data_IF_940221451102
#
_entry.id   IF_940221451102
#
_cell.length_a   1.000
_cell.length_b   1.000
_cell.length_c   1.000
_cell.angle_alpha   90.00
_cell.angle_beta   90.00
_cell.angle_gamma   90.00
#
_symmetry.space_group_name_H-M   'P 1'
#
loop_
_entity.id
_entity.type
_entity.pdbx_description
1 polymer ?
#
# COMPACT_ATOMS: atom_id res chain seq x y z
N UNK A 1 -0.81 26.03 -11.78
CA UNK A 1 -0.67 24.44 -11.73
C UNK A 1 0.20 24.22 -10.69
N UNK A 2 0.27 22.79 -10.37
CA UNK A 2 1.05 22.35 -9.18
C UNK A 2 0.55 23.16 -7.79
N UNK A 3 -0.13 22.33 -6.46
CA UNK A 3 0.12 22.34 -5.42
C UNK A 3 -0.60 21.33 -4.94
N UNK A 4 -1.57 20.99 -5.60
CA UNK A 4 -2.39 18.91 -5.62
C UNK A 4 -1.21 18.30 -5.71
N UNK A 5 -0.49 17.95 -6.95
CA UNK A 5 0.51 17.22 -6.79
C UNK A 5 1.66 16.73 -6.13
N UNK A 6 2.30 17.96 -5.43
CA UNK A 6 3.48 18.12 -4.52
C UNK A 6 2.64 17.41 -3.10
N UNK A 7 1.05 17.34 -2.62
CA UNK A 7 0.49 17.11 -1.62
C UNK A 7 0.64 16.06 -1.40
N UNK A 8 0.06 15.08 -2.74
CA UNK A 8 0.05 13.62 -2.94
C UNK A 8 1.56 13.34 -2.64
N UNK A 9 2.55 13.56 -3.13
CA UNK A 9 3.64 13.44 -2.98
C UNK A 9 4.52 13.35 -1.72
N UNK A 10 4.05 14.37 -0.87
CA UNK A 10 3.93 14.24 0.62
C UNK A 10 3.69 13.32 1.14
N UNK A 11 2.78 13.03 1.18
CA UNK A 11 1.59 12.28 1.65
C UNK A 11 2.09 10.77 1.99
N UNK A 12 2.53 10.29 0.45
CA UNK A 12 3.01 9.21 0.31
C UNK A 12 4.73 9.09 1.17
N UNK A 13 5.44 10.08 0.50
CA UNK A 13 6.70 10.49 1.28
C UNK A 13 6.70 10.12 2.94
N UNK A 14 5.62 10.50 3.44
CA UNK A 14 5.30 10.68 4.63
C UNK A 14 4.72 9.36 5.57
N UNK A 15 3.81 8.46 4.77
CA UNK A 15 3.91 6.98 5.02
C UNK A 15 5.06 6.34 4.78
N UNK A 16 5.56 6.64 3.91
CA UNK A 16 7.28 5.77 3.78
C UNK A 16 8.01 5.44 4.77
N UNK A 17 8.12 6.95 4.97
CA UNK A 17 8.98 7.09 6.36
C UNK A 17 8.47 6.37 7.53
N UNK A 18 6.83 6.35 7.78
CA UNK A 18 6.16 5.33 8.65
C UNK A 18 6.12 3.68 8.26
N UNK A 19 6.60 3.78 7.15
CA UNK A 19 6.43 2.27 6.83
C UNK A 19 7.73 1.72 6.88
N UNK A 20 9.00 2.40 6.83
CA UNK A 20 10.26 2.07 6.95
C UNK A 20 10.47 2.11 8.34
N UNK A 21 10.21 3.12 9.56
CA UNK A 21 10.25 2.91 11.00
C UNK A 21 9.14 1.62 11.75
N UNK A 22 8.36 0.96 11.04
CA UNK A 22 7.06 0.25 11.36
C UNK A 22 7.97 -1.04 10.76
N UNK A 23 8.00 -1.25 9.96
CA UNK A 23 9.53 -2.47 9.39
C UNK A 23 10.38 -2.85 10.18
N UNK A 24 10.97 -1.80 10.61
CA UNK A 24 12.10 -2.05 11.69
C UNK A 24 11.74 -2.77 13.05
N UNK A 25 10.85 -1.82 13.82
CA UNK A 25 10.16 -2.26 14.65
C UNK A 25 9.43 -3.65 14.48
N UNK A 26 9.06 -4.29 13.61
CA UNK A 26 8.32 -5.35 13.15
C UNK A 26 9.54 -6.31 13.57
N UNK A 27 10.67 -6.27 12.82
CA UNK A 27 12.05 -7.06 12.34
C UNK A 27 12.63 -6.90 13.51
N UNK A 28 12.98 -6.02 14.34
CA UNK A 28 13.59 -6.21 15.33
C UNK A 28 12.69 -7.28 16.46
N UNK A 29 11.42 -7.45 16.57
CA UNK A 29 10.45 -8.40 17.05
C UNK A 29 10.57 -9.64 16.82
N UNK A 30 11.45 -9.85 15.33
CA UNK A 30 11.32 -11.30 14.73
C UNK A 30 9.73 -11.61 14.32
N UNK A 31 9.34 -10.19 14.08
CA UNK A 31 7.79 -10.70 13.43
C UNK A 31 7.66 -9.98 12.07
N UNK A 32 6.89 -11.44 11.10
CA UNK A 32 7.16 -11.31 9.85
C UNK A 32 5.40 -10.87 9.43
N UNK A 33 5.11 -9.31 9.23
CA UNK A 33 3.36 -8.66 8.65
C UNK A 33 3.45 -9.31 7.42
N UNK A 34 2.78 -9.78 7.02
CA UNK A 34 1.65 -10.17 5.71
C UNK A 34 0.25 -9.55 6.14
N UNK A 35 0.56 -8.75 4.75
CA UNK A 35 -0.87 -7.43 4.22
C UNK A 35 -1.82 -8.59 3.18
N UNK A 36 -2.80 -8.27 3.65
CA UNK A 36 -3.71 -9.02 2.47
C UNK A 36 -4.59 -7.89 1.84
N UNK A 37 -4.36 -8.06 0.43
CA UNK A 37 -4.99 -6.89 -0.34
C UNK A 37 -5.97 -7.64 -1.36
N UNK A 38 -7.29 -7.28 -1.24
CA UNK A 38 -8.17 -8.05 -2.40
C UNK A 38 -9.32 -6.51 -2.85
N UNK A 39 -10.37 -7.38 -3.59
CA UNK A 39 -11.41 -6.78 -3.62
C UNK A 39 -12.92 -6.93 -2.16
N UNK A 40 -13.62 -6.01 -1.98
CA UNK A 40 -14.82 -6.42 -1.38
C UNK A 40 -15.09 -8.02 -1.21
N UNK A 41 -15.38 -9.14 -0.41
CA UNK A 41 -16.28 -10.31 -0.96
C UNK A 41 -14.97 -10.57 -1.21
N UNK A 42 -14.10 -10.86 -1.39
CA UNK A 42 -13.08 -11.53 -2.17
C UNK A 42 -12.64 -13.26 -1.12
N UNK A 43 -13.21 -12.81 0.39
CA UNK A 43 -13.17 -14.14 1.09
C UNK A 43 -11.81 -13.95 2.22
N UNK A 44 -11.36 -13.00 2.64
CA UNK A 44 -10.01 -12.57 3.06
C UNK A 44 -10.07 -12.99 4.30
N UNK A 45 -11.35 -12.64 4.88
CA UNK A 45 -11.59 -12.65 6.56
C UNK A 45 -11.76 -14.21 6.72
N UNK A 46 -12.47 -15.12 5.90
CA UNK A 46 -12.92 -16.24 5.90
C UNK A 46 -11.75 -16.93 5.80
N UNK A 47 -10.92 -16.92 4.59
CA UNK A 47 -9.71 -17.72 4.41
C UNK A 47 -9.00 -17.28 5.90
N UNK A 48 -8.30 -15.94 6.60
CA UNK A 48 -7.78 -15.82 7.57
C UNK A 48 -8.38 -16.26 8.52
N UNK A 49 -9.36 -16.41 8.99
CA UNK A 49 -9.93 -17.30 10.22
C UNK A 49 -8.93 -18.28 10.32
N UNK A 50 -9.28 -19.25 9.08
CA UNK A 50 -8.66 -20.96 9.43
C UNK A 50 -7.02 -20.56 9.19
N UNK A 51 -6.53 -19.40 8.62
CA UNK A 51 -5.48 -19.58 8.60
C UNK A 51 -4.60 -19.45 9.71
N UNK A 52 -5.02 -18.42 11.20
CA UNK A 52 -5.05 -17.86 11.87
C UNK A 52 -5.39 -19.19 13.01
N UNK A 53 -6.02 -20.00 12.98
CA UNK A 53 -6.80 -21.41 13.72
C UNK A 53 -5.30 -22.18 13.27
N UNK A 54 -5.12 -22.42 12.07
CA UNK A 54 -3.95 -23.21 12.12
C UNK A 54 -2.72 -22.92 12.89
N UNK A 55 -2.45 -21.66 12.51
CA UNK A 55 -1.44 -21.38 13.48
C UNK A 55 -1.21 -21.64 14.64
N UNK A 56 -2.89 -21.50 15.30
CA UNK A 56 -2.72 -20.94 16.88
C UNK A 56 -2.60 -23.06 16.93
N UNK A 57 -3.10 -23.91 16.51
CA UNK A 57 -3.19 -25.17 16.76
C UNK A 57 -1.76 -25.85 16.34
N UNK A 58 -0.82 -25.36 15.40
CA UNK A 58 0.22 -25.59 15.74
C UNK A 58 1.44 -24.88 16.60
N UNK A 59 1.07 -23.67 17.10
CA UNK A 59 1.54 -23.45 18.07
C UNK A 59 2.63 -22.17 17.71
N UNK A 60 1.65 -21.57 16.48
CA UNK A 60 2.68 -20.55 15.98
C UNK A 60 2.05 -19.05 16.49
N UNK A 61 3.03 -18.16 17.55
CA UNK A 61 2.07 -17.24 17.82
C UNK A 61 1.94 -15.69 16.52
N UNK A 62 0.42 -15.93 16.74
CA UNK A 62 -0.10 -15.17 15.34
C UNK A 62 -0.91 -14.35 16.08
N UNK A 63 -1.20 -13.27 15.17
CA UNK A 63 -2.14 -11.86 15.61
C UNK A 63 -2.20 -11.38 14.53
N UNK A 64 -3.40 -11.23 14.15
CA UNK A 64 -3.95 -9.97 13.48
C UNK A 64 -4.62 -8.54 13.59
N UNK A 65 -4.44 -7.75 12.25
CA UNK A 65 -5.14 -6.44 12.39
C UNK A 65 -6.19 -6.87 11.51
N UNK A 66 -7.60 -6.10 11.59
CA UNK A 66 -8.52 -5.86 10.18
C UNK A 66 -9.08 -4.44 10.59
N UNK A 67 -8.87 -4.08 8.87
CA UNK A 67 -9.27 -2.61 8.64
C UNK A 67 -10.44 -2.79 7.95
N UNK A 68 -11.52 -2.14 8.14
CA UNK A 68 -12.67 -1.58 7.29
C UNK A 68 -13.05 -0.36 8.02
N UNK A 69 -14.18 0.07 6.73
CA UNK A 69 -14.75 1.56 6.92
C UNK A 69 -15.48 1.76 7.70
N UNK A 70 -16.27 0.59 8.68
CA UNK A 70 -16.89 0.66 9.52
C UNK A 70 -17.56 -0.88 9.84
N UNK A 71 -18.00 -1.06 11.13
CA UNK A 71 -18.15 -1.96 12.36
C UNK A 71 -16.77 -3.18 12.42
N UNK A 72 -17.22 -3.89 13.59
CA UNK A 72 -16.18 -4.55 14.53
C UNK A 72 -16.53 -6.18 14.12
N UNK A 73 -17.20 -6.42 12.62
CA UNK A 73 -17.72 -7.72 12.74
C UNK A 73 -16.92 -8.67 12.29
N UNK A 74 -15.66 -8.24 11.06
CA UNK A 74 -14.08 -8.73 10.69
C UNK A 74 -13.47 -9.53 12.00
N UNK A 75 -12.98 -8.27 13.03
CA UNK A 75 -12.77 -8.88 14.04
C UNK A 75 -13.14 -9.63 15.11
N UNK A 76 -14.18 -9.39 15.79
CA UNK A 76 -15.25 -10.91 16.33
C UNK A 76 -15.19 -11.89 15.58
N UNK A 77 -15.21 -12.19 14.18
CA UNK A 77 -15.46 -13.49 13.30
C UNK A 77 -13.66 -13.88 13.46
N UNK A 78 -12.71 -13.08 13.18
CA UNK A 78 -11.30 -13.53 12.99
C UNK A 78 -11.07 -14.03 15.03
N UNK A 79 -11.27 -13.04 15.32
CA UNK A 79 -10.99 -13.95 16.91
C UNK A 79 -11.61 -15.26 17.48
N UNK A 80 -12.46 -15.81 16.88
CA UNK A 80 -13.02 -17.11 17.01
C UNK A 80 -11.80 -18.07 16.73
N UNK A 81 -10.56 -17.64 16.21
CA UNK A 81 -9.65 -18.32 16.15
C UNK A 81 -8.56 -18.40 17.15
N UNK A 82 -9.02 -17.78 18.23
CA UNK A 82 -8.25 -18.04 19.29
C UNK A 82 -6.77 -16.99 19.30
N UNK A 83 -6.44 -16.80 17.74
CA UNK A 83 -5.46 -15.28 18.30
C UNK A 83 -5.90 -13.85 19.05
N UNK A 84 -5.30 -13.43 18.96
CA UNK A 84 -5.21 -11.92 19.45
C UNK A 84 -5.49 -11.09 18.26
N UNK A 85 -6.88 -10.65 18.66
CA UNK A 85 -7.25 -9.52 16.88
C UNK A 85 -7.26 -8.21 17.05
N UNK A 86 -7.38 -7.04 16.70
CA UNK A 86 -7.34 -5.54 16.53
C UNK A 86 -8.24 -5.35 15.60
N UNK A 87 -9.46 -4.21 15.52
CA UNK A 87 -9.68 -3.87 14.75
C UNK A 87 -9.55 -1.66 14.28
N UNK A 88 -9.21 -1.86 13.22
CA UNK A 88 -9.11 -0.54 12.92
C UNK A 88 -10.22 -0.18 11.86
N UNK A 89 -10.64 0.87 12.26
CA UNK A 89 -11.61 1.70 11.81
C UNK A 89 -10.81 3.19 11.01
N UNK A 90 -11.25 3.16 9.82
CA UNK A 90 -10.45 3.71 8.67
C UNK A 90 -11.05 5.26 8.85
N UNK A 91 -12.23 5.30 9.25
CA UNK A 91 -12.64 6.65 9.43
C UNK A 91 -13.63 7.62 7.88
N UNK A 92 -13.56 6.22 6.94
CA UNK A 92 -14.25 6.76 5.50
C UNK A 92 -12.59 6.71 4.56
N UNK A 93 -11.60 6.39 5.14
CA UNK A 93 -10.45 5.50 4.43
C UNK A 93 -10.85 4.80 3.80
N UNK A 94 -10.14 4.89 2.22
CA UNK A 94 -10.50 3.05 1.30
C UNK A 94 -8.98 2.18 1.50
N UNK A 95 -8.43 2.77 2.29
CA UNK A 95 -7.04 1.87 2.88
C UNK A 95 -6.13 2.11 4.12
N UNK A 96 -5.49 1.07 4.43
CA UNK A 96 -4.94 1.45 5.46
C UNK A 96 -3.36 2.52 5.55
N UNK A 97 -3.10 3.21 6.29
CA UNK A 97 -1.72 3.53 6.32
C UNK A 97 -0.84 3.34 7.50
N UNK A 98 0.57 3.22 7.03
CA UNK A 98 1.41 2.53 8.12
C UNK A 98 1.58 3.03 9.38
N UNK A 99 1.40 4.92 9.55
CA UNK A 99 0.98 5.17 11.14
C UNK A 99 -0.41 4.98 11.38
N UNK A 100 -1.41 4.36 10.90
CA UNK A 100 -2.63 3.78 11.70
C UNK A 100 -2.49 2.70 12.01
N UNK A 101 -1.62 2.08 11.36
CA UNK A 101 -1.15 0.46 12.07
C UNK A 101 -0.24 0.41 12.98
N UNK A 102 1.18 1.33 13.24
CA UNK A 102 1.60 0.97 14.06
C UNK A 102 1.61 1.35 15.54
N UNK A 103 0.44 2.48 15.05
CA UNK A 103 -0.53 3.65 16.53
C UNK A 103 -1.56 2.03 17.17
N UNK A 104 -1.67 1.31 16.23
CA UNK A 104 -2.68 0.44 16.44
C UNK A 104 -1.83 -0.85 17.19
N UNK A 105 -0.94 -0.99 16.88
CA UNK A 105 0.17 -2.39 17.59
C UNK A 105 0.89 -1.49 18.81
N UNK A 106 1.24 -0.49 18.75
CA UNK A 106 1.65 0.32 20.14
C UNK A 106 0.76 -0.44 21.50
N UNK A 107 1.56 -0.83 22.37
CA UNK A 107 1.24 -1.23 23.80
C UNK A 107 0.02 -2.55 23.53
N UNK A 108 0.20 -2.94 22.06
CA UNK A 108 -0.97 -4.03 22.14
C UNK A 108 -0.59 -5.39 21.52
N UNK A 109 0.41 -5.39 20.44
CA UNK A 109 1.06 -6.22 20.03
C UNK A 109 1.97 -7.02 20.77
N UNK A 110 0.89 -8.63 21.11
CA UNK A 110 2.22 -9.57 22.26
C UNK A 110 3.30 -9.69 21.97
N UNK A 111 4.32 -9.80 23.21
CA UNK A 111 5.64 -10.20 22.59
C UNK A 111 5.38 -11.88 22.16
N UNK A 112 7.19 -11.59 21.66
CA UNK A 112 7.16 -13.09 20.73
C UNK A 112 6.26 -13.57 19.72
N UNK A 113 5.13 -12.19 18.73
CA UNK A 113 4.53 -12.46 17.81
C UNK A 113 5.03 -13.07 16.63
N UNK A 114 5.06 -14.21 15.99
CA UNK A 114 5.93 -14.44 14.78
C UNK A 114 4.97 -14.15 13.82
N UNK A 115 3.88 -14.05 13.78
CA UNK A 115 3.18 -13.60 11.93
C UNK A 115 2.03 -12.53 12.80
N UNK A 116 2.05 -11.60 11.98
CA UNK A 116 1.17 -10.21 12.73
C UNK A 116 0.43 -10.63 10.49
N UNK A 117 -0.66 -10.95 11.18
CA UNK A 117 -1.76 -10.91 9.61
C UNK A 117 -2.51 -9.40 9.27
N UNK A 118 -2.19 -8.12 8.82
CA UNK A 118 -3.16 -7.73 8.23
C UNK A 118 -4.32 -7.91 7.37
N UNK A 119 -5.35 -7.72 7.57
CA UNK A 119 -6.33 -7.85 6.60
C UNK A 119 -6.65 -6.32 6.31
N UNK A 120 -6.38 -5.45 5.20
CA UNK A 120 -6.31 -4.40 4.54
C UNK A 120 -8.12 -4.27 4.37
N UNK A 121 -8.33 -3.00 4.22
CA UNK A 121 -9.61 -2.70 3.48
C UNK A 121 -9.41 -3.77 1.91
N UNK A 122 -10.68 -4.00 1.89
CA UNK A 122 -11.43 -4.46 0.38
C UNK A 122 -11.11 -3.14 -0.62
N UNK A 123 -10.24 -3.49 -1.30
CA UNK A 123 -9.94 -2.18 -2.49
C UNK A 123 -8.87 -2.81 -2.95
N UNK A 124 -8.52 -2.85 -4.24
CA UNK A 124 -7.69 -2.85 -5.06
C UNK A 124 -6.66 -1.63 -5.70
N UNK A 125 -6.98 -0.37 -5.25
CA UNK A 125 -6.71 0.35 -6.17
C UNK A 125 -5.84 1.16 -4.80
N UNK A 126 -6.55 1.50 -3.80
CA UNK A 126 -5.93 2.94 -2.83
C UNK A 126 -4.71 1.74 -2.17
N UNK A 127 -4.85 0.56 -1.85
CA UNK A 127 -3.76 0.12 -0.58
C UNK A 127 -2.44 -0.66 -1.60
N UNK A 128 -2.74 -0.26 -2.59
CA UNK A 128 -1.78 -0.83 -3.56
C UNK A 128 -0.69 0.27 -3.56
N UNK A 129 -0.71 1.34 -3.36
CA UNK A 129 -0.31 2.81 -2.98
C UNK A 129 0.65 2.80 -2.16
N UNK A 130 0.23 2.31 -0.83
CA UNK A 130 0.43 2.39 0.24
C UNK A 130 1.78 0.96 0.79
N UNK A 131 2.58 1.89 1.32
CA UNK A 131 3.44 0.53 1.97
C UNK A 131 3.28 0.05 3.61
N UNK A 132 2.68 -0.66 4.28
CA UNK A 132 2.62 -0.40 5.44
C UNK A 132 4.17 -1.03 5.99
N UNK A 133 5.21 -1.28 5.70
CA UNK A 133 6.23 -2.05 6.26
C UNK A 133 6.04 -3.18 6.52
N UNK A 134 5.31 -3.74 5.49
CA UNK A 134 4.90 -5.10 5.49
C UNK A 134 6.15 -6.11 5.05
N UNK A 135 6.47 -7.51 5.58
CA UNK A 135 7.50 -8.16 4.74
C UNK A 135 6.32 -8.90 3.59
N UNK A 136 5.80 -9.41 3.82
CA UNK A 136 4.93 -10.23 2.67
C UNK A 136 3.54 -9.57 2.17
N UNK A 137 3.25 -9.11 0.58
CA UNK A 137 2.14 -8.39 0.29
C UNK A 137 1.51 -9.29 -0.68
N UNK A 138 0.48 -10.08 -0.40
CA UNK A 138 -0.69 -10.87 -0.66
C UNK A 138 -1.60 -10.53 -1.42
N UNK A 139 -1.77 -10.69 -2.91
CA UNK A 139 -2.99 -10.13 -3.66
C UNK A 139 -4.02 -11.42 -3.45
N UNK A 140 -5.26 -11.19 -3.07
CA UNK A 140 -6.02 -12.22 -3.42
C UNK A 140 -6.97 -11.67 -4.60
N UNK A 141 -7.71 -12.72 -5.10
CA UNK A 141 -8.69 -12.51 -6.31
C UNK A 141 -9.89 -14.07 -5.85
N UNK A 142 -10.58 -14.04 -6.29
CA UNK A 142 -11.89 -14.74 -6.27
C UNK A 142 -12.44 -14.99 -7.34
N UNK A 143 -12.53 -15.97 -8.09
CA UNK A 143 -13.48 -17.03 -8.97
C UNK A 143 -14.27 -15.99 -9.50
N UNK A 144 -14.89 -15.37 -8.55
CA UNK A 144 -16.31 -14.94 -9.26
C UNK A 144 -15.82 -13.15 -9.26
N UNK A 145 -14.81 -12.86 -9.39
CA UNK A 145 -14.52 -11.28 -9.74
C UNK A 145 -13.91 -11.16 -11.11
N UNK A 146 -13.50 -12.51 -11.93
CA UNK A 146 -13.46 -12.21 -13.23
C UNK A 146 -11.88 -12.39 -13.60
N UNK A 147 -11.29 -12.84 -14.71
CA UNK A 147 -9.87 -13.45 -14.86
C UNK A 147 -8.96 -12.41 -15.33
N UNK A 148 -9.58 -11.06 -16.06
CA UNK A 148 -9.02 -10.12 -16.30
C UNK A 148 -8.37 -9.05 -15.29
N UNK A 149 -8.94 -9.34 -13.95
CA UNK A 149 -8.35 -8.59 -12.52
C UNK A 149 -6.75 -8.21 -12.67
N UNK A 150 -5.81 -9.57 -12.46
CA UNK A 150 -4.73 -8.89 -12.81
C UNK A 150 -4.41 -7.82 -13.43
N UNK A 151 -4.81 -7.57 -14.92
CA UNK A 151 -4.36 -7.07 -16.03
C UNK A 151 -5.13 -5.61 -15.48
N UNK A 152 -6.31 -5.50 -15.45
CA UNK A 152 -7.34 -4.49 -14.80
C UNK A 152 -6.56 -3.67 -13.51
N UNK A 153 -5.71 -4.20 -12.33
CA UNK A 153 -4.97 -3.92 -11.29
C UNK A 153 -4.08 -4.04 -10.94
N UNK A 154 -3.10 -3.25 -12.16
CA UNK A 154 -1.50 -4.24 -12.42
C UNK A 154 -0.57 -3.79 -10.95
N UNK A 155 -0.92 -2.54 -10.25
CA UNK A 155 -0.39 -1.83 -9.32
C UNK A 155 -0.52 -2.89 -7.90
N UNK A 156 -1.24 -3.57 -7.60
CA UNK A 156 -1.86 -4.87 -6.59
C UNK A 156 -1.23 -6.20 -7.22
N UNK A 157 -1.36 -6.38 -7.69
CA UNK A 157 -0.49 -7.40 -8.41
C UNK A 157 0.75 -7.56 -8.86
N UNK A 158 1.10 -6.36 -9.00
CA UNK A 158 2.51 -6.44 -9.85
C UNK A 158 3.42 -6.30 -8.73
N UNK A 159 2.51 -5.72 -7.49
CA UNK A 159 3.87 -5.52 -5.78
C UNK A 159 3.36 -6.58 -4.94
N UNK A 160 2.56 -7.77 -5.85
CA UNK A 160 2.38 -8.69 -4.60
C UNK A 160 3.53 -9.90 -4.82
N UNK A 161 3.98 -10.32 -3.84
CA UNK A 161 4.98 -11.09 -3.39
C UNK A 161 4.63 -12.95 -3.51
N UNK A 162 3.07 -12.31 -3.44
CA UNK A 162 2.34 -13.98 -3.63
C UNK A 162 0.52 -13.40 -4.14
N UNK A 163 0.07 -14.26 -5.39
CA UNK A 163 -1.40 -14.26 -5.49
C UNK A 163 -1.89 -15.37 -5.46
N UNK A 164 -2.94 -15.50 -4.59
CA UNK A 164 -4.20 -16.23 -3.57
C UNK A 164 -5.45 -15.94 -4.74
N UNK A 165 -5.60 -17.03 -5.44
CA UNK A 165 -7.06 -17.31 -6.12
C UNK A 165 -8.48 -17.70 -4.74
N UNK A 166 -9.22 -17.45 -4.75
CA UNK A 166 -9.75 -17.94 -3.30
C UNK A 166 -11.65 -18.33 -3.97
N UNK A 167 -11.95 -18.86 -3.07
CA UNK A 167 -13.46 -19.71 -3.85
C UNK A 167 -13.32 -20.47 -5.08
N UNK A 168 -12.46 -21.34 -5.07
CA UNK A 168 -12.17 -22.12 -6.20
C UNK A 168 -13.20 -23.31 -5.75
N UNK A 169 -13.73 -23.55 -4.97
CA UNK A 169 -14.44 -25.00 -4.81
C UNK A 169 -16.16 -24.27 -5.94
N UNK A 170 -16.25 -23.27 -6.35
CA UNK A 170 -16.97 -22.88 -7.17
C UNK A 170 -16.41 -22.25 -8.40
N UNK A 171 -15.31 -22.40 -9.00
CA UNK A 171 -14.32 -22.18 -10.34
C UNK A 171 -15.90 -22.58 -11.40
N UNK A 172 -16.00 -23.90 -11.26
CA UNK A 172 -16.63 -24.45 -12.62
C UNK A 172 -18.21 -23.83 -12.54
N UNK A 173 -18.75 -23.58 -11.45
CA UNK A 173 -20.02 -23.14 -11.34
C UNK A 173 -20.20 -21.64 -11.83
N UNK A 174 -19.36 -21.12 -11.55
CA UNK A 174 -18.90 -19.63 -12.54
C UNK A 174 -18.14 -19.27 -13.43
N UNK A 175 -17.79 -20.16 -14.09
CA UNK A 175 -16.87 -20.23 -15.20
C UNK A 175 -15.74 -19.80 -15.33
N UNK A 176 -14.81 -20.11 -14.51
CA UNK A 176 -13.67 -19.37 -14.25
C UNK A 176 -12.58 -20.04 -14.98
N UNK A 177 -12.43 -18.71 -15.99
CA UNK A 177 -10.95 -19.54 -16.94
C UNK A 177 -9.68 -19.09 -16.14
N UNK A 178 -9.04 -20.29 -15.41
CA UNK A 178 -7.98 -20.01 -14.47
C UNK A 178 -7.26 -20.20 -15.65
N UNK A 179 -6.61 -20.55 -16.90
CA UNK A 179 -5.32 -19.98 -17.45
C UNK A 179 -5.40 -18.77 -18.12
N UNK A 180 -6.87 -18.17 -18.01
CA UNK A 180 -6.84 -17.06 -18.81
C UNK A 180 -6.08 -15.94 -17.36
N UNK A 181 -6.72 -16.08 -16.21
CA UNK A 181 -6.16 -15.49 -15.14
C UNK A 181 -4.80 -15.66 -15.01
N UNK A 182 -4.22 -16.67 -14.85
CA UNK A 182 -2.56 -16.76 -14.74
C UNK A 182 -1.66 -16.76 -15.80
N UNK A 183 -2.42 -16.35 -17.43
CA UNK A 183 -1.78 -15.86 -18.28
C UNK A 183 -1.70 -14.30 -17.89
N UNK A 184 -2.78 -13.48 -17.06
CA UNK A 184 -3.06 -11.90 -16.48
C UNK A 184 -2.09 -11.66 -15.50
N UNK A 185 -1.42 -12.91 -14.58
CA UNK A 185 -0.84 -12.88 -13.30
C UNK A 185 0.45 -12.57 -13.90
N UNK A 186 1.17 -13.72 -14.73
CA UNK A 186 2.52 -13.43 -15.37
C UNK A 186 2.69 -12.70 -16.41
N UNK A 187 1.97 -11.75 -17.13
CA UNK A 187 1.95 -10.41 -17.79
C UNK A 187 2.30 -9.55 -16.88
N UNK A 188 1.74 -9.34 -15.65
CA UNK A 188 1.77 -8.67 -14.53
C UNK A 188 2.81 -8.97 -13.69
N UNK A 189 3.15 -9.72 -13.47
CA UNK A 189 3.93 -10.31 -12.15
C UNK A 189 4.91 -11.76 -12.68
N UNK A 190 5.24 -11.45 -13.36
CA UNK A 190 6.45 -12.80 -13.60
C UNK A 190 7.08 -13.42 -12.94
N UNK A 191 7.06 -14.83 -12.88
CA UNK A 191 7.36 -15.49 -11.96
C UNK A 191 6.59 -15.60 -9.95
N UNK A 192 5.38 -14.69 -10.14
CA UNK A 192 5.13 -14.28 -8.95
C UNK A 192 4.39 -16.05 -8.62
N UNK A 193 4.43 -16.41 -7.18
CA UNK A 193 3.64 -18.04 -6.95
C UNK A 193 2.18 -17.67 -7.16
N UNK A 194 1.78 -18.53 -6.69
CA UNK A 194 0.25 -18.28 -7.30
C UNK A 194 -0.49 -19.76 -6.52
N UNK A 195 -1.27 -19.54 -5.89
CA UNK A 195 -1.95 -20.41 -4.76
C UNK A 195 -3.40 -20.57 -4.78
N UNK A 196 -4.26 -21.58 -4.97
CA UNK A 196 -5.73 -21.65 -4.99
C UNK A 196 -5.73 -22.23 -3.80
N UNK A 197 -7.11 -21.37 -3.37
CA UNK A 197 -7.77 -21.49 -1.99
C UNK A 197 -9.26 -22.05 -1.46
N UNK A 198 -9.65 -22.41 -1.16
CA UNK A 198 -10.90 -22.41 -0.56
C UNK A 198 -11.12 -22.47 1.11
N UNK A 199 -12.00 -21.51 1.52
CA UNK A 199 -12.23 -21.33 2.95
C UNK A 199 -12.93 -22.48 3.30
N UNK A 200 -13.82 -22.82 2.28
CA UNK A 200 -15.07 -23.64 2.30
C UNK A 200 -14.69 -24.91 2.61
N UNK A 201 -13.63 -25.24 2.04
CA UNK A 201 -13.45 -26.65 1.67
C UNK A 201 -12.17 -26.62 2.47
N UNK A 202 -11.28 -25.48 2.76
CA UNK A 202 -10.04 -25.68 3.53
C UNK A 202 -8.88 -26.04 2.33
N UNK A 203 -9.20 -26.52 1.75
CA UNK A 203 -8.45 -26.34 0.20
C UNK A 203 -7.03 -25.25 -0.01
N UNK A 204 -5.70 -25.94 0.19
CA UNK A 204 -4.70 -24.65 0.05
C UNK A 204 -4.72 -23.51 0.91
N UNK A 205 -5.28 -23.53 2.43
CA UNK A 205 -5.18 -22.77 3.55
C UNK A 205 -3.65 -23.34 3.97
N UNK A 206 -3.44 -24.71 4.10
CA UNK A 206 -1.94 -25.46 4.78
C UNK A 206 -0.84 -24.85 3.82
N UNK A 207 -0.90 -25.26 3.05
CA UNK A 207 0.04 -24.80 1.52
C UNK A 207 0.22 -23.16 1.67
N UNK A 208 -0.58 -22.27 1.72
CA UNK A 208 -0.30 -20.93 2.18
C UNK A 208 0.07 -20.46 3.74
N UNK A 209 -0.47 -21.45 4.93
CA UNK A 209 0.27 -21.17 5.96
C UNK A 209 1.67 -21.40 5.63
N UNK A 210 2.21 -22.84 5.37
CA UNK A 210 2.99 -22.93 4.99
C UNK A 210 4.20 -22.05 3.93
N UNK A 211 3.63 -22.12 3.53
CA UNK A 211 4.40 -20.52 2.36
C UNK A 211 5.00 -19.49 3.12
N UNK A 212 3.62 -18.72 4.18
CA UNK A 212 4.14 -17.86 5.06
C UNK A 212 5.12 -18.12 6.46
N UNK A 213 5.27 -19.43 6.65
CA UNK A 213 5.76 -19.79 7.31
C UNK A 213 7.10 -19.71 6.96
N UNK A 214 7.48 -20.16 5.99
CA UNK A 214 9.11 -20.43 5.46
C UNK A 214 9.58 -18.70 4.88
N UNK A 215 8.86 -17.92 4.32
CA UNK A 215 9.08 -16.42 4.56
C UNK A 215 9.88 -16.39 5.86
N UNK A 216 8.67 -16.63 6.85
CA UNK A 216 9.19 -16.26 8.14
C UNK A 216 10.47 -16.79 8.92
N UNK A 217 11.13 -18.03 8.57
CA UNK A 217 12.21 -18.80 8.21
C UNK A 217 13.13 -18.11 7.94
N UNK A 218 12.80 -17.52 7.29
CA UNK A 218 14.31 -16.28 5.78
C UNK A 218 14.28 -17.07 4.74
N UNK A 219 13.25 -17.69 4.53
CA UNK A 219 13.45 -17.96 2.55
C UNK A 219 12.70 -16.87 2.24
N UNK A 220 13.88 -16.79 0.73
CA UNK A 220 13.69 -15.52 -0.09
C UNK A 220 12.30 -15.33 -0.72
N UNK A 221 11.47 -14.13 -0.35
CA UNK A 221 9.77 -14.74 -1.48
C UNK A 221 10.08 -14.23 -2.49
N UNK A 222 9.16 -14.19 -3.38
CA UNK A 222 9.48 -13.37 -4.98
C UNK A 222 9.58 -11.61 -4.39
N UNK A 223 10.48 -11.43 -5.21
CA UNK A 223 10.60 -10.08 -5.72
C UNK A 223 9.74 -8.96 -6.17
N UNK A 224 9.07 -8.62 -6.23
CA UNK A 224 7.76 -7.81 -6.99
C UNK A 224 8.87 -7.08 -8.18
N UNK A 225 7.82 -7.40 -9.14
CA UNK A 225 8.81 -6.51 -10.43
C UNK A 225 8.01 -4.49 -10.32
N UNK A 226 7.24 -4.45 -9.51
CA UNK A 226 6.57 -3.27 -9.52
C UNK A 226 7.60 -2.41 -8.35
N UNK A 227 8.14 -3.20 -7.10
CA UNK A 227 9.22 -3.33 -6.57
C UNK A 227 10.00 -2.03 -6.28
N UNK A 228 10.71 -2.77 -7.41
CA UNK A 228 12.25 -1.87 -8.35
C UNK A 228 11.87 -0.72 -8.95
N UNK A 229 10.64 -0.34 -9.25
CA UNK A 229 10.25 0.90 -10.10
C UNK A 229 9.92 1.79 -8.39
N UNK A 230 9.24 1.65 -7.77
CA UNK A 230 9.02 2.68 -6.44
C UNK A 230 10.35 2.97 -5.72
N UNK A 231 11.40 1.91 -5.51
CA UNK A 231 12.76 2.05 -4.67
C UNK A 231 13.61 3.49 -5.98
N UNK A 232 13.46 3.16 -7.30
CA UNK A 232 13.83 4.04 -8.22
C UNK A 232 13.24 5.90 -8.33
N UNK A 233 12.03 6.30 -7.48
CA UNK A 233 11.36 7.05 -7.19
C UNK A 233 11.80 7.66 -6.14
N UNK A 234 12.13 6.59 -5.15
CA UNK A 234 12.64 6.99 -3.75
C UNK A 234 13.84 7.71 -3.78
N UNK A 235 15.11 7.10 -4.73
CA UNK A 235 16.40 7.82 -5.04
C UNK A 235 16.63 8.96 -5.86
N UNK A 236 15.78 9.42 -6.73
CA UNK A 236 15.34 10.15 -7.30
C UNK A 236 15.59 11.41 -7.06
N UNK A 237 14.88 11.48 -5.56
CA UNK A 237 14.62 12.79 -4.68
C UNK A 237 15.62 13.27 -4.09
N UNK A 238 16.34 12.23 -3.65
CA UNK A 238 17.97 12.54 -3.04
C UNK A 238 19.34 13.44 -3.15
N UNK A 239 19.16 13.91 -4.66
CA UNK A 239 20.32 14.48 -5.07
C UNK A 239 19.79 15.93 -5.13
N UNK A 240 20.18 16.77 -4.07
CA UNK A 240 19.83 18.21 -4.44
C UNK A 240 20.22 18.90 -5.66
N UNK A 241 19.63 19.31 -6.05
CA UNK A 241 20.37 19.90 -7.60
C UNK A 241 20.61 21.66 -6.96
N UNK A 242 21.97 21.59 -6.42
CA UNK A 242 22.89 22.59 -6.18
C UNK A 242 22.65 23.55 -7.72
N UNK A 243 22.08 24.45 -7.53
CA UNK A 243 22.05 25.44 -8.89
C UNK A 243 23.28 26.29 -8.50
N UNK A 244 24.16 26.40 -9.48
CA UNK A 244 25.43 27.63 -10.07
C UNK A 244 24.37 28.71 -9.90
N UNK A 245 25.18 29.88 -9.59
CA UNK A 245 24.59 31.01 -9.38
C UNK A 245 25.26 31.93 -10.85
N UNK A 246 24.13 32.38 -11.35
CA UNK A 246 24.31 33.11 -12.54
C UNK A 246 25.13 34.31 -12.11
N UNK A 247 26.28 34.45 -12.89
CA UNK A 247 27.12 35.61 -13.51
C UNK A 247 26.48 36.78 -13.92
N UNK A 248 25.83 38.01 -13.68
CA UNK A 248 26.16 39.04 -14.12
C UNK A 248 26.73 39.38 -15.45
N UNK A 249 26.07 39.32 -16.86
CA UNK A 249 27.15 40.29 -17.69
C UNK A 249 26.44 41.58 -17.98
N UNK A 250 27.11 42.34 -17.65
CA UNK A 250 26.83 43.99 -18.30
C UNK A 250 26.82 44.39 -19.50
N UNK A 251 25.82 45.26 -20.05
CA UNK A 251 25.93 45.61 -21.57
C UNK A 251 26.59 47.07 -21.28
N UNK A 252 27.18 47.52 -22.78
CA UNK A 252 27.83 48.78 -22.53
C UNK A 252 26.49 49.80 -23.22
N UNK A 253 27.03 51.00 -22.80
CA UNK A 253 26.10 52.07 -22.82
C UNK A 253 26.17 52.97 -24.11
N UNK A 254 25.60 53.90 -24.68
CA UNK A 254 25.88 55.57 -25.25
C UNK A 254 24.64 56.14 -26.18
N UNK A 255 24.47 57.04 -25.93
CA UNK A 255 24.39 58.33 -26.12
C UNK A 255 23.66 59.47 -25.64
N UNK A 256 24.34 60.68 -25.30
CA UNK A 256 23.52 61.92 -24.87
C UNK A 256 22.67 62.76 -25.99
N UNK A 257 21.56 63.48 -25.64
CA UNK A 257 21.51 65.00 -26.16
C UNK A 257 19.85 65.14 -25.22
N UNK A 258 20.39 66.24 -24.84
CA UNK A 258 20.56 68.03 -24.97
C UNK A 258 19.30 68.74 -25.69
N UNK A 259 18.72 69.11 -24.27
CA UNK A 259 18.19 70.48 -24.61
C UNK A 259 16.71 71.05 -23.49
N UNK A 260 16.91 71.82 -22.56
CA UNK A 260 15.80 72.27 -21.82
C UNK A 260 15.50 73.57 -22.78
N UNK A 261 14.17 74.96 -22.74
CA UNK A 261 14.25 75.36 -21.09
C UNK A 261 12.71 75.58 -20.72
N UNK A 262 11.94 75.78 -19.73
CA UNK A 262 11.44 77.13 -19.01
C UNK A 262 9.43 76.87 -18.99
N UNK A 263 9.41 77.54 -18.19
CA UNK A 263 7.91 78.69 -18.54
C UNK A 263 7.18 77.62 -17.56
N UNK A 264 6.53 77.72 -16.08
CA UNK A 264 5.73 78.67 -15.64
C UNK A 264 4.59 78.54 -15.90
N UNK A 265 3.75 79.06 -14.93
CA UNK A 265 2.39 79.82 -14.63
C UNK A 265 1.26 78.74 -14.55
N UNK A 266 0.27 78.71 -13.70
CA UNK A 266 -0.82 79.33 -12.77
C UNK A 266 -2.36 78.94 -12.27
N UNK A 267 -2.99 79.13 -11.64
CA UNK A 267 -4.03 78.90 -11.31
C UNK A 267 -5.06 78.30 -11.88
N UNK A 268 -6.48 78.17 -10.90
CA UNK A 268 -6.88 78.50 -9.82
C UNK A 268 -8.25 77.55 -9.33
N UNK A 269 -9.10 77.99 -8.68
CA UNK A 269 -10.51 77.45 -8.50
C UNK A 269 -11.13 76.08 -8.64
N UNK A 270 -11.88 75.13 -8.05
CA UNK A 270 -12.91 75.64 -6.83
C UNK A 270 -13.68 74.11 -6.70
N UNK A 271 -13.76 73.70 -5.90
CA UNK A 271 -15.28 74.02 -4.38
C UNK A 271 -16.86 73.72 -4.81
N UNK A 272 -16.88 72.76 -4.48
CA UNK A 272 -18.33 72.84 -3.68
C UNK A 272 -18.59 71.48 -5.08
N UNK A 273 -19.87 70.72 -4.18
CA UNK A 273 -20.74 70.24 -3.35
C UNK A 273 -20.54 69.13 -2.69
#
# INVERSE_FOLDING_TARGET
MCRTVDLHQAVLAKNDENALALRGYLGDRGTVAVNLLSSPGSGKTALLEHLLARAVAGGTPAAAVTADLATENDATRLARSGAPVRQILTDGLCHLEAGMLQRRLEGWLPEGTRLLFVENVGNLVCPASYDLGETLRIALASVTEGEDKPVKYPTAFGLAHLVVVTKTDIADAVGFDREAFLGGVRQVNPGVPVLETSARTGQGVDALLAHVLRCAAGEEAHVPVLARQHERYLHSHGNGHEHPRADVHPHPGARQAGAGPGGEQERARGQER
#
